data_IF_957005895843
#
_entry.id   IF_957005895843
#
_cell.length_a   1.000
_cell.length_b   1.000
_cell.length_c   1.000
_cell.angle_alpha   90.00
_cell.angle_beta   90.00
_cell.angle_gamma   90.00
#
_symmetry.space_group_name_H-M   'P 1'
#
loop_
_entity.id
_entity.type
_entity.pdbx_description
1 polymer ?
#
# COMPACT_ATOMS: atom_id res chain seq x y z
N UNK A 1 0.50 7.30 -22.86
CA UNK A 1 0.43 5.70 -23.09
C UNK A 1 1.88 5.25 -23.53
N UNK A 2 2.16 4.14 -23.62
CA UNK A 2 3.24 3.30 -23.93
C UNK A 2 4.71 4.17 -23.79
N UNK A 3 4.66 4.34 -22.44
CA UNK A 3 5.96 4.25 -21.40
C UNK A 3 6.46 3.39 -20.76
N UNK A 4 7.93 2.87 -21.11
CA UNK A 4 8.91 1.95 -20.14
C UNK A 4 9.41 2.32 -18.87
N UNK A 5 8.60 1.80 -17.91
CA UNK A 5 9.47 2.00 -16.28
C UNK A 5 10.44 0.91 -15.97
N UNK A 6 11.62 0.98 -16.16
CA UNK A 6 12.75 -0.19 -15.61
C UNK A 6 12.90 0.19 -13.87
N UNK A 7 12.48 -0.95 -13.42
CA UNK A 7 12.94 -1.00 -11.72
C UNK A 7 14.15 -1.80 -10.95
N UNK A 8 15.10 -1.82 -10.82
CA UNK A 8 16.17 -2.66 -10.32
C UNK A 8 16.04 -2.34 -8.92
N UNK A 9 16.03 -3.53 -7.89
CA UNK A 9 16.16 -3.65 -6.52
C UNK A 9 16.79 -4.88 -5.89
N UNK A 10 17.40 -4.94 -5.28
CA UNK A 10 18.45 -6.07 -4.25
C UNK A 10 17.12 -6.96 -3.26
N UNK A 11 17.14 -8.25 -3.54
CA UNK A 11 16.66 -9.32 -2.25
C UNK A 11 17.27 -8.73 -1.49
N UNK A 12 15.81 -8.78 -0.18
CA UNK A 12 16.60 -8.24 1.07
C UNK A 12 17.19 -9.36 2.21
N UNK A 13 17.55 -9.21 2.60
CA UNK A 13 17.74 -10.14 4.12
C UNK A 13 16.99 -10.89 4.83
N UNK A 14 16.79 -11.84 5.28
CA UNK A 14 15.99 -12.17 6.53
C UNK A 14 15.63 -11.07 7.57
N UNK A 15 16.41 -10.49 7.78
CA UNK A 15 15.71 -9.42 8.94
C UNK A 15 15.56 -8.08 8.15
N UNK A 16 15.54 -8.47 7.02
CA UNK A 16 15.24 -6.74 6.24
C UNK A 16 13.63 -6.54 6.01
N UNK A 17 12.55 -5.56 6.25
CA UNK A 17 11.49 -5.78 6.09
C UNK A 17 10.49 -4.58 4.93
N UNK A 18 10.07 -4.76 3.75
CA UNK A 18 9.62 -3.64 3.15
C UNK A 18 8.38 -3.12 4.00
N UNK A 19 7.93 -2.17 3.80
CA UNK A 19 6.42 -1.45 4.42
C UNK A 19 5.64 -0.54 3.34
N UNK A 20 4.24 -1.32 3.47
CA UNK A 20 3.30 -0.31 2.49
C UNK A 20 2.90 0.56 3.34
N UNK A 21 3.00 2.17 2.95
CA UNK A 21 2.29 3.43 3.91
C UNK A 21 1.03 3.91 3.20
N UNK A 22 -0.04 4.06 4.17
CA UNK A 22 -1.05 5.05 3.49
C UNK A 22 -1.45 6.29 4.76
N UNK A 23 -1.44 7.14 3.94
CA UNK A 23 -1.69 8.65 4.37
C UNK A 23 -3.48 9.25 3.88
N UNK A 24 -4.04 9.69 4.84
CA UNK A 24 -5.59 10.40 4.45
C UNK A 24 -5.29 11.90 3.16
N UNK A 25 -5.62 11.19 2.43
CA UNK A 25 -5.49 12.17 0.84
C UNK A 25 -6.47 13.57 1.32
N UNK A 26 -7.08 13.87 2.56
CA UNK A 26 -7.46 15.29 2.75
C UNK A 26 -6.51 16.17 3.82
N UNK A 27 -6.06 14.93 5.18
CA UNK A 27 -5.09 15.58 6.26
C UNK A 27 -3.92 15.06 6.31
N UNK A 28 -2.96 14.25 5.24
CA UNK A 28 -2.18 13.71 5.65
C UNK A 28 -1.49 12.84 6.84
N UNK A 29 -2.62 12.45 7.39
CA UNK A 29 -2.64 11.83 8.99
C UNK A 29 -1.95 10.23 7.90
N UNK A 30 -1.16 9.53 8.82
CA UNK A 30 -1.36 7.65 8.61
C UNK A 30 -2.28 7.51 8.63
N UNK A 31 -2.50 6.43 8.35
CA UNK A 31 -4.47 5.92 8.38
C UNK A 31 -3.05 4.66 8.86
N UNK A 32 -2.44 3.45 7.90
CA UNK A 32 -1.78 2.43 7.87
C UNK A 32 -0.90 2.13 7.44
N UNK A 33 0.14 1.36 8.57
CA UNK A 33 1.50 1.09 8.24
C UNK A 33 1.28 -0.56 7.93
N UNK A 34 2.15 -1.06 7.47
CA UNK A 34 2.00 -2.61 7.41
C UNK A 34 3.99 -2.83 7.08
N UNK A 35 4.45 -3.62 8.09
CA UNK A 35 5.79 -4.57 7.96
C UNK A 35 5.19 -5.69 7.07
N UNK A 36 6.54 -6.57 6.38
CA UNK A 36 6.61 -7.73 5.65
C UNK A 36 7.56 -7.54 5.24
N UNK A 37 7.70 -9.07 4.87
CA UNK A 37 9.34 -9.98 4.19
C UNK A 37 8.70 -9.79 2.77
N UNK A 38 9.42 -9.35 1.88
CA UNK A 38 9.40 -9.55 0.77
C UNK A 38 10.20 -10.77 -0.30
N UNK A 39 9.06 -11.65 -0.44
CA UNK A 39 9.56 -12.68 -1.52
C UNK A 39 8.93 -12.69 -2.73
N UNK A 40 8.20 -12.71 -2.63
CA UNK A 40 7.14 -12.53 -4.06
C UNK A 40 6.37 -11.49 -4.23
N UNK A 41 6.71 -10.18 -5.14
CA UNK A 41 6.03 -8.90 -5.09
C UNK A 41 4.62 -8.92 -5.77
N UNK A 42 4.96 -9.75 -6.61
CA UNK A 42 3.86 -9.74 -7.61
C UNK A 42 2.60 -10.40 -6.99
N UNK A 43 2.70 -11.60 -6.19
CA UNK A 43 2.05 -12.08 -5.36
C UNK A 43 1.17 -11.35 -3.81
N UNK A 44 2.52 -10.63 -3.49
CA UNK A 44 2.26 -10.15 -1.62
C UNK A 44 1.59 -9.05 -1.99
N UNK A 45 1.94 -8.21 -2.82
CA UNK A 45 1.16 -6.47 -2.83
C UNK A 45 -0.25 -6.54 -3.38
N UNK A 46 -0.38 -7.54 -4.54
CA UNK A 46 -2.30 -7.75 -4.45
C UNK A 46 -2.78 -8.00 -3.21
N UNK A 47 -2.30 -8.66 -2.14
CA UNK A 47 -3.02 -9.16 -1.17
C UNK A 47 -3.19 -8.35 0.03
N UNK A 48 -1.89 -7.68 -0.31
CA UNK A 48 -1.68 -6.65 1.01
C UNK A 48 -2.92 -5.45 0.54
N UNK A 49 -2.74 -4.99 -0.56
CA UNK A 49 -3.72 -3.66 -1.21
C UNK A 49 -5.44 -4.42 -0.96
N UNK A 50 -5.54 -5.62 -0.87
CA UNK A 50 -6.72 -6.01 -0.87
C UNK A 50 -7.09 -5.89 0.26
N UNK A 51 -6.15 -6.66 1.41
CA UNK A 51 -6.55 -6.38 2.63
C UNK A 51 -6.36 -4.96 3.55
N UNK A 52 -5.73 -4.13 2.92
CA UNK A 52 -6.09 -2.42 3.66
C UNK A 52 -7.29 -2.40 3.00
N UNK A 53 -7.33 -2.21 1.81
CA UNK A 53 -8.89 -1.72 1.05
C UNK A 53 -10.03 -2.47 1.51
N UNK A 54 -10.08 -3.73 1.70
CA UNK A 54 -11.88 -4.50 2.52
C UNK A 54 -11.96 -4.26 3.80
N UNK A 55 -10.66 -3.82 4.48
CA UNK A 55 -11.12 -3.58 5.76
C UNK A 55 -11.42 -1.61 6.72
N UNK A 56 -12.54 -1.64 6.85
CA UNK A 56 -13.36 -0.23 6.78
C UNK A 56 -12.41 0.53 7.64
N UNK A 57 -11.85 -0.21 9.23
CA UNK A 57 -11.16 0.62 10.00
C UNK A 57 -9.68 1.03 9.38
N UNK A 58 -8.88 0.40 8.49
CA UNK A 58 -7.90 0.90 8.10
C UNK A 58 -7.69 2.14 6.85
N UNK A 59 -9.08 2.04 6.40
CA UNK A 59 -9.14 3.22 5.32
C UNK A 59 -10.10 4.57 5.93
N UNK A 60 -10.40 4.41 7.23
CA UNK A 60 -11.08 5.62 7.90
C UNK A 60 -10.16 6.30 8.56
N UNK A 61 -9.94 7.78 8.14
CA UNK A 61 -8.94 8.67 9.09
C UNK A 61 -9.48 8.89 10.20
N UNK A 62 -8.77 8.57 11.47
CA UNK A 62 -9.59 8.64 12.91
C UNK A 62 -9.39 10.73 13.35
N UNK A 63 -8.54 11.16 12.38
CA UNK A 63 -8.21 12.47 12.75
C UNK A 63 -9.46 13.41 12.08
N UNK A 64 -9.80 12.95 10.73
CA UNK A 64 -11.21 13.82 10.28
C UNK A 64 -12.10 13.24 9.69
N UNK A 65 -11.67 11.55 9.81
CA UNK A 65 -13.33 10.84 9.42
C UNK A 65 -13.32 10.92 7.88
N UNK A 66 -12.49 10.92 6.96
CA UNK A 66 -12.13 10.57 5.48
C UNK A 66 -11.94 9.27 5.20
N UNK A 67 -12.69 8.83 4.33
CA UNK A 67 -12.67 7.39 3.78
C UNK A 67 -11.67 7.44 2.36
N UNK A 68 -10.34 6.62 3.13
CA UNK A 68 -9.67 6.42 1.24
C UNK A 68 -10.77 5.45 0.48
N UNK A 69 -10.92 5.67 -0.66
CA UNK A 69 -11.33 4.73 -1.55
C UNK A 69 -10.06 4.34 -2.23
N UNK A 70 -10.56 2.45 -2.66
CA UNK A 70 -9.86 1.98 -3.93
C UNK A 70 -9.10 2.56 -4.85
N UNK A 71 -8.38 2.86 -5.42
CA UNK A 71 -8.24 3.85 -6.94
C UNK A 71 -8.72 2.84 -7.76
N UNK A 72 -9.49 3.78 -8.79
CA UNK A 72 -9.53 3.09 -10.04
C UNK A 72 -9.22 2.89 -11.33
N UNK A 73 -8.44 1.54 -11.24
CA UNK A 73 -7.63 1.41 -13.39
C UNK A 73 -8.72 2.09 -14.11
N UNK A 74 -7.85 3.45 -14.49
CA UNK A 74 -8.36 3.75 -15.65
C UNK A 74 -8.33 2.93 -16.65
N UNK A 75 -9.10 2.18 -17.52
CA UNK A 75 -8.86 0.99 -18.60
C UNK A 75 -8.71 2.51 -19.67
#
# INVERSE_FOLDING_TARGET
ANTVGLVIERIRTEEELDYCYWYCENCNNELHRMPFHLGDIVKQLPKILSEYYDTPELVTCDQCGEVMKEPELKK
#
